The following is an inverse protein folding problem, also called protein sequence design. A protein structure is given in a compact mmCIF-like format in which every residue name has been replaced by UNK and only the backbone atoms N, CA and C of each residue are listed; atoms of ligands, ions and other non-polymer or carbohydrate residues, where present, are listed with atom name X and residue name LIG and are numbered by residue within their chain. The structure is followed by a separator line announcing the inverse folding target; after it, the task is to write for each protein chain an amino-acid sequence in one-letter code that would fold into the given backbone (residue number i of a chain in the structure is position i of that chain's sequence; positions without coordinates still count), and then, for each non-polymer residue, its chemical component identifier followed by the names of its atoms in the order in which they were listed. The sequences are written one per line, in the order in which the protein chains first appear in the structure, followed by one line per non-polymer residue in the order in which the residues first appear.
data_IF_303695497134
#
_entry.id   IF_303695497134
#
_cell.length_a   1.000
_cell.length_b   1.000
_cell.length_c   1.000
_cell.angle_alpha   90.00
_cell.angle_beta   90.00
_cell.angle_gamma   90.00
#
_symmetry.space_group_name_H-M   'P 1'
#
loop_
_entity.id
_entity.type
_entity.pdbx_description
1 polymer ?
#
# COMPACT_ATOMS: atom_id res chain seq x y z
N UNK A 1 23.35 -7.32 -25.29
CA UNK A 1 23.34 -8.85 -24.23
C UNK A 1 22.73 -8.95 -22.63
N UNK A 2 22.04 -7.75 -22.16
CA UNK A 2 22.13 -7.77 -20.69
C UNK A 2 20.46 -7.49 -20.51
N UNK A 3 19.52 -7.17 -21.61
CA UNK A 3 18.26 -6.26 -21.19
C UNK A 3 16.97 -7.32 -22.13
N UNK A 4 17.19 -8.39 -22.25
CA UNK A 4 16.57 -9.72 -22.41
C UNK A 4 16.20 -10.49 -22.18
N UNK A 5 16.58 -11.42 -21.19
CA UNK A 5 16.57 -12.64 -20.53
C UNK A 5 15.97 -12.47 -19.42
N UNK A 6 14.93 -11.75 -19.38
CA UNK A 6 13.27 -12.25 -18.26
C UNK A 6 12.93 -12.12 -19.31
N UNK A 7 11.94 -13.11 -20.28
CA UNK A 7 10.52 -13.11 -20.93
C UNK A 7 10.53 -14.76 -19.76
N UNK A 8 10.58 -14.68 -18.41
CA UNK A 8 9.65 -15.62 -17.43
C UNK A 8 8.35 -16.08 -18.59
N UNK A 9 7.81 -17.02 -18.50
CA UNK A 9 6.89 -17.68 -18.13
C UNK A 9 5.31 -16.89 -18.52
N UNK A 10 4.76 -16.57 -19.61
CA UNK A 10 3.42 -15.91 -19.86
C UNK A 10 2.23 -16.51 -18.78
N UNK A 11 2.66 -16.22 -17.69
CA UNK A 11 1.37 -16.64 -16.57
C UNK A 11 0.05 -15.87 -17.20
N UNK A 12 -0.82 -16.17 -17.69
CA UNK A 12 -1.96 -15.79 -17.90
C UNK A 12 -2.61 -15.21 -16.61
N UNK A 13 -2.65 -14.13 -16.00
CA UNK A 13 -3.24 -13.60 -14.52
C UNK A 13 -4.06 -13.27 -15.29
N UNK A 14 -5.52 -13.79 -15.09
CA UNK A 14 -6.58 -13.01 -15.33
C UNK A 14 -6.77 -11.55 -14.54
N UNK A 15 -7.65 -11.21 -15.38
CA UNK A 15 -7.28 -9.25 -14.81
C UNK A 15 -8.54 -9.38 -13.90
N UNK A 16 -7.92 -8.71 -12.67
CA UNK A 16 -8.63 -8.63 -11.72
C UNK A 16 -10.05 -7.98 -11.43
N UNK A 17 -10.84 -7.40 -12.38
CA UNK A 17 -11.84 -7.71 -12.73
C UNK A 17 -12.89 -9.25 -12.81
N UNK A 18 -12.30 -9.65 -13.16
CA UNK A 18 -12.89 -10.89 -13.08
C UNK A 18 -12.90 -11.52 -11.85
N UNK A 19 -11.79 -11.06 -10.96
CA UNK A 19 -11.89 -11.64 -9.20
C UNK A 19 -11.98 -10.71 -8.26
N UNK A 20 -13.60 -9.80 -8.94
CA UNK A 20 -13.72 -8.77 -8.14
C UNK A 20 -13.75 -8.85 -6.67
N UNK A 21 -14.05 -9.72 -6.17
CA UNK A 21 -14.16 -10.59 -4.59
C UNK A 21 -13.05 -10.84 -3.86
N UNK A 22 -11.62 -10.74 -4.74
CA UNK A 22 -10.15 -10.91 -4.12
C UNK A 22 -10.14 -9.65 -4.03
N UNK A 23 -10.42 -8.67 -4.21
CA UNK A 23 -10.07 -6.88 -4.21
C UNK A 23 -9.79 -6.49 -2.71
N UNK A 24 -10.58 -6.75 -1.97
CA UNK A 24 -10.39 -6.21 -0.62
C UNK A 24 -9.69 -6.57 0.38
N UNK A 25 -9.80 -8.42 -0.02
CA UNK A 25 -8.21 -8.91 0.57
C UNK A 25 -7.11 -8.74 -0.30
N UNK A 26 -6.78 -8.20 -1.35
CA UNK A 26 -5.56 -8.10 -1.41
C UNK A 26 -5.25 -6.73 -1.74
N UNK A 27 -6.13 -5.98 -1.37
CA UNK A 27 -5.69 -4.76 -0.80
C UNK A 27 -5.54 -4.18 0.23
N UNK A 28 -6.19 -5.22 1.59
CA UNK A 28 -4.98 -5.28 3.02
C UNK A 28 -4.20 -5.75 2.94
N UNK A 29 -3.68 -6.42 1.63
CA UNK A 29 -2.09 -7.14 1.77
C UNK A 29 -1.77 -6.05 1.58
N UNK A 30 -1.84 -5.35 0.67
CA UNK A 30 -0.87 -4.30 -0.11
C UNK A 30 -0.67 -3.05 0.59
N UNK A 31 -2.35 -2.80 1.63
CA UNK A 31 -2.04 -1.68 2.61
C UNK A 31 -1.16 -1.81 3.94
N UNK A 32 -0.98 -3.24 4.14
CA UNK A 32 -0.22 -3.29 5.00
C UNK A 32 1.46 -3.65 4.79
N UNK A 33 1.50 -3.79 3.22
CA UNK A 33 3.12 -3.93 3.20
C UNK A 33 3.82 -2.10 3.10
N UNK A 34 2.83 -1.96 2.27
CA UNK A 34 2.46 -0.28 2.05
C UNK A 34 3.05 0.24 3.87
N UNK A 35 1.99 0.36 4.63
CA UNK A 35 2.17 0.72 5.49
C UNK A 35 3.63 -0.04 6.52
N UNK A 36 4.18 -0.88 5.89
CA UNK A 36 5.32 -1.33 7.07
C UNK A 36 6.66 -0.73 6.17
N UNK A 37 6.51 -0.61 4.99
CA UNK A 37 7.29 -0.15 3.85
C UNK A 37 7.34 1.64 4.27
N UNK A 38 6.29 2.57 4.43
CA UNK A 38 6.38 3.57 4.81
C UNK A 38 6.75 3.57 6.44
N UNK A 39 6.70 3.36 6.78
CA UNK A 39 7.08 3.01 8.55
C UNK A 39 6.32 4.32 8.81
N UNK A 40 4.63 3.48 8.81
CA UNK A 40 3.64 4.33 8.78
C UNK A 40 2.07 3.51 9.61
N UNK A 41 1.68 3.80 10.42
CA UNK A 41 0.38 2.90 10.68
C UNK A 41 -0.29 2.60 9.46
N UNK A 42 -1.21 1.43 9.44
CA UNK A 42 -1.92 0.99 8.45
C UNK A 42 -3.27 2.07 8.66
N UNK A 43 -3.42 2.62 7.25
CA UNK A 43 -4.38 3.72 6.89
C UNK A 43 -6.04 3.08 7.24
N UNK A 44 -6.52 3.78 7.77
CA UNK A 44 -8.26 2.95 7.69
C UNK A 44 -8.63 2.85 6.73
N UNK A 45 -8.73 2.31 6.13
CA UNK A 45 -10.59 1.36 5.10
C UNK A 45 -11.29 2.18 5.74
N UNK A 46 -11.99 3.40 5.28
CA UNK A 46 -12.87 4.02 4.80
C UNK A 46 -14.35 3.21 3.81
N UNK A 47 -15.09 4.25 4.31
CA UNK A 47 -16.13 3.76 3.45
C UNK A 47 -15.88 4.15 2.27
N UNK A 48 -15.51 5.26 2.12
CA UNK A 48 -15.23 5.83 -0.05
C UNK A 48 -14.07 4.56 -0.37
N UNK A 49 -12.68 4.37 0.48
CA UNK A 49 -12.43 3.56 0.17
C UNK A 49 -12.59 2.19 -0.65
N UNK A 50 -13.44 1.58 0.17
CA UNK A 50 -14.25 0.68 0.35
C UNK A 50 -15.26 0.37 -0.85
N UNK A 51 -15.71 2.01 -1.25
CA UNK A 51 -16.76 1.82 -2.13
C UNK A 51 -16.04 2.14 -3.64
N UNK A 52 -14.96 3.00 -4.17
CA UNK A 52 -13.66 3.00 -4.61
C UNK A 52 -13.36 1.31 -5.10
N UNK A 53 -12.99 1.12 -4.49
CA UNK A 53 -12.53 -0.66 -4.60
C UNK A 53 -13.81 -1.67 -5.09
N UNK A 54 -14.63 -1.54 -4.95
CA UNK A 54 -15.83 -1.97 -5.49
C UNK A 54 -16.54 -1.65 -6.63
N UNK A 55 -16.25 -0.34 -7.16
CA UNK A 55 -17.12 0.35 -8.47
C UNK A 55 -15.76 0.70 -9.43
N UNK A 56 -14.71 0.54 -8.96
CA UNK A 56 -13.79 0.89 -10.25
C UNK A 56 -13.11 -0.63 -10.67
N UNK A 57 -12.78 -0.52 -11.89
CA UNK A 57 -12.69 -1.49 -13.31
C UNK A 57 -11.48 -2.24 -12.92
N UNK A 58 -10.48 -1.90 -12.23
CA UNK A 58 -8.97 -1.60 -12.09
C UNK A 58 -8.62 -2.31 -13.28
N UNK A 59 -8.14 -1.41 -13.91
CA UNK A 59 -7.99 -1.75 -15.80
C UNK A 59 -6.51 -2.08 -15.80
N UNK A 60 -5.29 -1.66 -14.64
CA UNK A 60 -3.87 -2.19 -14.55
C UNK A 60 -3.89 -2.97 -13.55
N UNK A 61 -4.96 -3.95 -13.48
CA UNK A 61 -5.10 -5.13 -12.11
C UNK A 61 -4.55 -4.68 -10.86
N UNK A 62 -4.05 -5.82 -10.30
CA UNK A 62 -3.25 -5.87 -9.37
C UNK A 62 -1.71 -4.55 -9.09
N UNK A 63 -1.31 -3.92 -10.06
CA UNK A 63 -0.15 -3.19 -10.51
C UNK A 63 -1.62 -1.99 -9.75
N UNK A 64 -2.14 -1.60 -10.87
CA UNK A 64 -3.24 -0.50 -10.53
C UNK A 64 -3.84 -0.38 -8.68
N UNK A 65 -4.04 -1.75 -8.51
CA UNK A 65 -4.81 -1.99 -6.50
C UNK A 65 -3.43 -1.34 -5.48
N UNK A 66 -1.99 -1.91 -6.23
CA UNK A 66 -1.15 -2.14 -5.53
C UNK A 66 -0.63 -0.39 -4.96
N UNK A 67 -0.69 0.03 -6.49
CA UNK A 67 -0.26 1.80 -6.59
C UNK A 67 -1.54 2.58 -5.77
N UNK A 68 -2.54 2.26 -5.33
CA UNK A 68 -3.75 2.96 -4.65
C UNK A 68 -3.49 2.60 -3.57
N UNK A 69 -3.11 1.00 -2.52
CA UNK A 69 -2.88 1.04 -1.77
C UNK A 69 -1.42 1.75 -0.64
N UNK A 70 -1.10 2.24 -1.83
CA UNK A 70 0.61 3.06 -1.64
C UNK A 70 0.11 4.26 -1.43
N UNK A 71 -0.99 4.97 -2.15
CA UNK A 71 -1.61 6.57 -1.87
C UNK A 71 -2.58 6.56 -0.52
N UNK A 72 -2.85 5.59 -0.39
CA UNK A 72 -3.84 5.03 1.01
C UNK A 72 -2.76 5.19 1.86
N UNK A 73 -1.73 4.59 2.03
CA UNK A 73 -1.28 4.52 2.89
C UNK A 73 -0.42 5.75 3.64
N UNK A 74 -0.32 6.84 2.51
CA UNK A 74 0.24 7.73 2.53
C UNK A 74 -0.73 9.31 2.74
N UNK A 75 -1.45 8.51 3.12
CA UNK A 75 -2.91 9.69 3.45
C UNK A 75 -3.66 10.26 2.27
N UNK A 76 -3.07 10.22 1.04
CA UNK A 76 -3.60 10.29 -0.45
C UNK A 76 -5.11 9.63 -0.81
N UNK A 77 -6.22 9.42 -0.22
CA UNK A 77 -7.13 8.54 -0.28
C UNK A 77 -8.34 9.31 -0.80
N UNK A 78 -9.01 9.14 -1.07
CA UNK A 78 -10.51 9.70 -1.77
C UNK A 78 -11.34 10.54 -0.58
N UNK A 79 -10.89 10.60 0.36
CA UNK A 79 -11.31 11.20 1.15
C UNK A 79 -10.80 11.54 2.46
N UNK A 80 -9.27 11.73 1.89
CA UNK A 80 -8.48 13.47 2.75
C UNK A 80 -8.91 14.66 2.86
N UNK A 81 -10.49 14.71 3.85
CA UNK A 81 -10.44 15.32 4.36
C UNK A 81 -10.45 15.80 5.91
N UNK A 82 -9.39 16.15 6.58
CA UNK A 82 -9.22 16.33 7.78
C UNK A 82 -8.37 15.49 8.55
N UNK A 83 -6.67 15.60 9.02
CA UNK A 83 -6.46 14.46 10.52
C UNK A 83 -5.29 13.94 10.27
N UNK A 84 -4.75 13.52 9.07
CA UNK A 84 -2.75 13.05 9.59
C UNK A 84 -2.39 13.99 9.80
N UNK A 85 -2.21 14.20 10.93
CA UNK A 85 -1.17 14.95 11.65
C UNK A 85 0.10 14.05 11.71
N UNK A 86 1.28 14.62 11.16
CA UNK A 86 2.35 13.90 10.96
C UNK A 86 3.14 13.57 12.20
N UNK A 87 2.62 12.72 12.80
CA UNK A 87 3.14 11.81 14.01
C UNK A 87 5.09 11.25 13.40
N UNK A 88 5.79 11.88 13.56
CA UNK A 88 6.92 11.63 13.05
C UNK A 88 7.30 10.46 14.58
N UNK A 89 7.32 9.95 14.13
CA UNK A 89 8.39 8.86 15.59
C UNK A 89 9.50 9.59 15.67
N UNK A 90 9.95 10.35 16.85
CA UNK A 90 11.22 10.61 17.11
C UNK A 90 11.80 9.52 17.59
N UNK A 91 12.99 9.42 17.48
CA UNK A 91 13.78 8.10 17.42
C UNK A 91 13.84 8.27 19.30
N UNK A 92 13.09 7.65 19.71
CA UNK A 92 12.97 6.32 21.12
C UNK A 92 13.94 5.48 20.25
N UNK A 93 15.32 6.28 20.49
CA UNK A 93 17.06 5.34 20.52
C UNK A 93 17.61 6.07 21.75
N UNK A 94 16.86 5.81 23.03
CA UNK A 94 17.89 5.83 24.31
C UNK A 94 19.37 5.38 23.97
N UNK A 95 20.66 6.01 23.67
CA UNK A 95 21.69 5.95 24.39
C UNK A 95 22.03 6.05 25.49
N UNK A 96 22.28 4.82 26.38
CA UNK A 96 22.81 4.93 27.49
C UNK A 96 24.80 5.20 27.29
N UNK A 97 24.53 6.94 27.29
CA UNK A 97 26.32 7.39 27.06
C UNK A 97 26.90 6.27 28.54
N UNK A 98 27.60 5.37 28.07
CA UNK A 98 28.70 4.85 29.09
C UNK A 98 30.21 5.64 28.58
N UNK A 99 30.69 6.65 29.32
CA UNK A 99 32.24 6.57 29.15
C UNK A 99 31.92 7.52 30.42
N UNK A 100 32.68 7.22 31.34
CA UNK A 100 34.40 6.82 31.72
C UNK A 100 34.84 8.37 32.39
N UNK A 101 34.96 8.12 33.82
CA UNK A 101 36.34 8.36 34.25
C UNK A 101 37.38 9.64 34.01
#
# INVERSE_FOLDING_TARGET
DLYFRLNVVTLRIPPLRERRGDIPMLFGHFLGKAAERFGRPVGKVNAAVSDYLQSHDWPGNVRELAHFADRVALGLGPDDEAGASPALPGPAAALPERVGQ
#
